data_IF_714461592374
#
_entry.id   IF_714461592374
#
_cell.length_a   1.000
_cell.length_b   1.000
_cell.length_c   1.000
_cell.angle_alpha   90.00
_cell.angle_beta   90.00
_cell.angle_gamma   90.00
#
_symmetry.space_group_name_H-M   'P 1'
#
loop_
_entity.id
_entity.type
_entity.pdbx_description
1 polymer ?
#
# COMPACT_ATOMS: atom_id res chain seq x y z
N UNK A 1 16.85 -3.22 10.73
CA UNK A 1 14.75 -3.23 10.91
C UNK A 1 14.44 -2.79 9.64
N UNK A 2 13.63 -3.03 8.50
CA UNK A 2 13.21 -2.67 7.44
C UNK A 2 11.16 -2.08 8.11
N UNK A 3 11.00 -1.01 7.79
CA UNK A 3 9.54 -0.36 8.03
C UNK A 3 9.40 -0.36 6.41
N UNK A 4 8.20 -0.74 5.39
CA UNK A 4 7.43 -0.48 4.55
C UNK A 4 6.19 -0.10 4.65
N UNK A 5 6.16 1.17 4.27
CA UNK A 5 4.39 2.03 4.20
C UNK A 5 4.12 1.63 2.88
N UNK A 6 2.86 1.25 2.78
CA UNK A 6 2.12 1.09 1.44
C UNK A 6 0.98 1.23 1.55
N UNK A 7 0.62 2.59 0.59
CA UNK A 7 -0.84 3.74 0.78
C UNK A 7 -1.53 3.27 -0.24
N UNK A 8 -2.55 2.66 -0.05
CA UNK A 8 -3.53 2.22 -1.34
C UNK A 8 -4.89 2.36 -1.07
N UNK A 9 -5.56 2.87 -2.42
CA UNK A 9 -6.84 3.32 -2.77
C UNK A 9 -7.64 1.77 -1.98
N UNK A 10 -8.81 2.40 -0.87
CA UNK A 10 -10.16 1.53 0.04
C UNK A 10 -10.43 0.58 -1.25
N UNK A 11 -11.01 -0.79 -0.71
CA UNK A 11 -11.74 -1.46 -1.40
C UNK A 11 -11.11 -3.01 -1.98
N UNK A 12 -9.94 -3.38 -1.64
CA UNK A 12 -9.27 -4.67 -1.36
C UNK A 12 -9.74 -5.41 -0.48
N UNK A 13 -10.13 -6.98 -0.69
CA UNK A 13 -10.78 -7.68 0.03
C UNK A 13 -9.66 -8.09 1.42
N UNK A 14 -9.83 -8.64 1.88
CA UNK A 14 -9.35 -8.94 2.95
C UNK A 14 -7.93 -10.02 3.09
N UNK A 15 -8.32 -11.01 1.99
CA UNK A 15 -7.50 -11.89 1.17
C UNK A 15 -6.51 -11.12 0.36
N UNK A 16 -6.34 -10.22 -0.29
CA UNK A 16 -6.16 -9.30 -1.23
C UNK A 16 -4.76 -8.78 -0.25
N UNK A 17 -5.28 -7.95 0.47
CA UNK A 17 -4.44 -7.13 1.26
C UNK A 17 -3.45 -7.97 2.30
N UNK A 18 -3.50 -9.40 2.51
CA UNK A 18 -2.85 -10.72 3.10
C UNK A 18 -1.84 -10.65 1.68
N UNK A 19 -2.08 -10.77 0.75
CA UNK A 19 -1.38 -11.49 -0.32
C UNK A 19 -0.60 -9.74 -0.50
N UNK A 20 -0.76 -8.86 -0.98
CA UNK A 20 -0.14 -7.76 -0.78
C UNK A 20 1.20 -7.78 0.06
N UNK A 21 0.67 -7.75 1.34
CA UNK A 21 1.48 -7.89 2.22
C UNK A 21 2.52 -8.87 2.33
N UNK A 22 2.32 -10.73 2.03
CA UNK A 22 2.88 -11.36 1.98
C UNK A 22 4.09 -10.92 0.83
N UNK A 23 3.80 -10.97 -0.23
CA UNK A 23 4.35 -10.59 -1.49
C UNK A 23 5.91 -9.02 -1.08
N UNK A 24 5.25 -8.38 -0.27
CA UNK A 24 6.36 -7.17 -0.33
C UNK A 24 6.94 -7.89 0.58
N UNK A 25 6.87 -8.31 2.01
CA UNK A 25 7.86 -9.16 3.12
C UNK A 25 8.69 -10.37 1.88
N UNK A 26 8.48 -10.87 0.95
CA UNK A 26 9.23 -11.57 0.15
C UNK A 26 10.08 -10.94 -0.59
N UNK A 27 9.43 -10.33 -1.13
CA UNK A 27 10.50 -9.21 -2.21
C UNK A 27 11.54 -8.44 -1.51
N UNK A 28 10.79 -7.70 -0.15
CA UNK A 28 11.82 -6.99 0.58
C UNK A 28 13.10 -8.23 1.09
N UNK A 29 12.93 -9.41 1.42
CA UNK A 29 13.77 -10.57 2.12
C UNK A 29 14.70 -10.95 0.70
N UNK A 30 14.07 -11.13 -0.08
CA UNK A 30 14.68 -11.33 -1.64
C UNK A 30 15.89 -10.14 -2.44
N UNK A 31 15.31 -8.93 -2.05
CA UNK A 31 15.84 -7.88 -2.65
C UNK A 31 17.37 -7.27 -1.59
N UNK A 32 16.93 -7.64 -0.23
CA UNK A 32 17.87 -6.57 0.84
C UNK A 32 18.46 -7.93 1.67
N UNK A 33 17.88 -8.95 1.76
CA UNK A 33 18.75 -10.40 2.48
C UNK A 33 17.89 -9.83 3.97
N UNK A 34 16.84 -8.94 3.98
CA UNK A 34 16.55 -8.77 5.47
C UNK A 34 15.64 -10.41 5.97
N UNK A 35 16.01 -10.36 7.33
CA UNK A 35 15.00 -11.60 7.81
C UNK A 35 13.56 -11.66 7.91
N UNK A 36 13.02 -12.26 7.17
CA UNK A 36 11.61 -11.95 7.48
C UNK A 36 10.56 -11.86 8.67
N UNK A 37 11.41 -12.49 9.66
CA UNK A 37 10.83 -11.67 10.74
C UNK A 37 11.12 -10.63 11.51
N UNK A 38 11.87 -9.49 10.59
CA UNK A 38 12.06 -8.14 11.36
C UNK A 38 11.61 -7.25 9.88
N UNK A 39 10.87 -8.11 9.34
CA UNK A 39 10.26 -6.52 7.72
C UNK A 39 9.27 -6.53 8.66
N UNK A 40 8.91 -5.12 8.66
CA UNK A 40 7.51 -4.85 9.50
C UNK A 40 6.48 -4.04 7.73
N UNK A 41 5.74 -4.38 7.51
CA UNK A 41 4.92 -3.81 6.44
C UNK A 41 3.77 -3.28 7.11
N UNK A 42 2.99 -1.90 6.76
CA UNK A 42 2.12 -1.27 7.00
C UNK A 42 1.33 -0.89 5.84
N UNK A 43 0.13 -1.31 5.95
CA UNK A 43 -1.04 -1.05 5.00
C UNK A 43 -1.81 0.23 5.27
N UNK A 44 -1.79 1.28 4.59
CA UNK A 44 -2.59 2.37 4.57
C UNK A 44 -3.57 2.16 3.26
N UNK A 45 -5.23 2.54 3.83
CA UNK A 45 -6.04 2.31 3.01
C UNK A 45 -6.43 3.73 3.20
N UNK A 46 -6.60 4.28 1.68
CA UNK A 46 -7.48 5.78 1.90
C UNK A 46 -8.95 5.99 0.86
N UNK A 47 -10.11 6.14 1.49
CA UNK A 47 -10.75 6.86 0.58
C UNK A 47 -10.68 7.66 -0.18
N UNK A 48 -11.78 7.38 -1.38
CA UNK A 48 -11.38 8.10 -2.68
C UNK A 48 -11.52 9.53 -2.31
N UNK A 49 -12.09 9.65 -1.20
CA UNK A 49 -12.20 11.17 -0.62
C UNK A 49 -11.23 12.25 0.14
N UNK A 50 -10.56 10.99 0.63
CA UNK A 50 -9.63 11.99 1.36
C UNK A 50 -7.88 11.97 0.35
N UNK A 51 -8.54 11.80 -0.62
CA UNK A 51 -6.85 11.83 -1.78
C UNK A 51 -6.72 13.12 -3.12
N UNK A 52 -6.23 13.59 -2.81
CA UNK A 52 -5.66 14.56 -4.32
C UNK A 52 -4.36 14.05 -5.08
N UNK A 53 -4.46 13.07 -6.11
CA UNK A 53 -3.58 12.54 -6.84
C UNK A 53 -3.19 13.67 -8.15
N UNK A 54 -1.85 14.75 -8.45
CA UNK A 54 -1.67 15.03 -9.22
C UNK A 54 -2.46 16.67 -9.66
N UNK A 55 -2.80 17.07 -8.01
CA UNK A 55 -3.76 18.01 -7.78
C UNK A 55 -5.24 17.93 -8.08
N UNK A 56 -5.92 16.55 -8.58
CA UNK A 56 -7.06 16.29 -8.75
C UNK A 56 -7.66 15.97 -7.40
N UNK A 57 -8.64 15.89 -7.53
CA UNK A 57 -9.65 15.15 -6.10
C UNK A 57 -10.43 13.95 -6.99
N UNK A 58 -10.13 12.78 -6.42
CA UNK A 58 -10.56 11.59 -6.87
C UNK A 58 -11.88 11.42 -6.74
N UNK A 59 -12.58 11.45 -7.99
CA UNK A 59 -14.31 11.53 -8.34
C UNK A 59 -14.95 12.49 -8.10
N UNK A 60 -13.72 13.29 -8.50
CA UNK A 60 -14.61 15.19 -9.12
C UNK A 60 -14.48 15.03 -10.15
N UNK A 61 -15.72 14.96 -10.80
CA UNK A 61 -15.84 15.30 -12.41
C UNK A 61 -16.08 16.41 -12.90
N UNK A 62 -15.76 17.42 -12.42
CA UNK A 62 -15.72 18.52 -12.84
C UNK A 62 -14.19 18.86 -14.12
N UNK A 63 -14.47 19.31 -14.85
CA UNK A 63 -13.68 20.13 -16.07
C UNK A 63 -12.62 20.71 -16.20
N UNK A 64 -11.23 20.79 -15.93
CA UNK A 64 -10.47 21.54 -15.77
C UNK A 64 -9.91 22.50 -16.68
#
# INVERSE_FOLDING_TARGET
MPYIECHIAAGLTKVRKTQLIRDIVKVTHESIGSDPKIINVLLFEHPADNMSISGRIHGDEAPR
#
